data_IF_242737192876
#
_entry.id   IF_242737192876
#
_cell.length_a   1.000
_cell.length_b   1.000
_cell.length_c   1.000
_cell.angle_alpha   90.00
_cell.angle_beta   90.00
_cell.angle_gamma   90.00
#
_symmetry.space_group_name_H-M   'P 1'
#
loop_
_entity.id
_entity.type
_entity.pdbx_description
1 polymer ?
#
# COMPACT_ATOMS: atom_id res chain seq x y z
N UNK A 1 -9.63 -16.49 17.25
CA UNK A 1 -9.82 -15.41 15.59
C UNK A 1 -8.40 -15.43 15.33
N UNK A 2 -8.31 -16.26 14.03
CA UNK A 2 -6.87 -15.29 13.41
C UNK A 2 -6.90 -14.15 12.75
N UNK A 3 -6.11 -13.33 13.47
CA UNK A 3 -5.99 -12.22 12.82
C UNK A 3 -5.89 -12.29 11.29
N UNK A 4 -6.45 -11.54 10.85
CA UNK A 4 -6.33 -11.74 9.28
C UNK A 4 -5.51 -10.21 8.75
N UNK A 5 -4.11 -10.54 9.04
CA UNK A 5 -3.13 -9.82 8.41
C UNK A 5 -3.08 -9.35 7.43
N UNK A 6 -3.61 -8.93 7.45
CA UNK A 6 -3.95 -7.34 6.33
C UNK A 6 -2.38 -7.26 5.60
N UNK A 7 -2.21 -7.43 4.48
CA UNK A 7 -0.58 -6.99 4.05
C UNK A 7 -0.42 -5.22 4.49
N UNK A 8 -1.70 -4.54 4.51
CA UNK A 8 -1.29 -2.73 5.13
C UNK A 8 -0.89 -3.18 6.14
N UNK A 9 -1.21 -4.36 7.57
CA UNK A 9 -1.00 -4.28 8.60
C UNK A 9 0.76 -4.46 9.36
N UNK A 10 0.98 -4.57 8.26
CA UNK A 10 3.09 -4.08 7.99
C UNK A 10 3.12 -2.75 8.48
N UNK A 11 2.75 -1.80 7.97
CA UNK A 11 2.72 -0.14 8.25
C UNK A 11 2.36 0.75 9.51
N UNK A 12 2.78 0.51 10.56
CA UNK A 12 2.22 1.14 11.70
C UNK A 12 2.07 2.75 11.22
N UNK A 13 0.77 3.17 12.03
CA UNK A 13 0.59 3.73 11.78
C UNK A 13 0.23 4.73 10.54
N UNK A 14 0.32 3.97 9.39
CA UNK A 14 -0.73 4.69 7.93
C UNK A 14 -2.08 4.14 7.94
N UNK A 15 -2.67 5.18 7.13
CA UNK A 15 -3.87 4.24 7.02
C UNK A 15 -3.68 4.54 5.16
N UNK A 16 -4.91 3.26 5.20
CA UNK A 16 -5.35 3.42 3.48
C UNK A 16 -6.09 4.57 3.11
N UNK A 17 -5.78 5.63 2.09
CA UNK A 17 -6.24 6.71 2.22
C UNK A 17 -7.20 6.52 0.71
N UNK A 18 -6.61 5.30 -0.18
CA UNK A 18 -7.39 4.86 -1.58
C UNK A 18 -6.73 4.13 -1.76
N UNK A 19 -7.74 2.77 -2.37
CA UNK A 19 -7.43 1.74 -2.96
C UNK A 19 -8.30 1.08 -4.08
N UNK A 20 -7.59 1.01 -4.87
CA UNK A 20 -9.07 0.38 -5.96
C UNK A 20 -8.01 -0.30 -7.30
N UNK A 21 -8.70 -1.13 -7.92
CA UNK A 21 -8.34 -1.76 -9.28
C UNK A 21 -8.71 -0.85 -10.32
N UNK A 22 -7.45 -1.45 -11.14
CA UNK A 22 -8.05 -0.98 -12.57
C UNK A 22 -7.19 -1.84 -13.76
N UNK A 23 -7.84 -1.69 -14.71
CA UNK A 23 -7.25 -2.62 -16.13
C UNK A 23 -6.12 -2.12 -16.65
N UNK A 24 -5.00 -1.88 -17.01
CA UNK A 24 -3.74 -1.64 -17.91
C UNK A 24 -2.65 -2.58 -18.93
N UNK A 25 -2.90 -2.50 -20.18
CA UNK A 25 -2.53 -3.13 -21.29
C UNK A 25 -3.39 -4.59 -21.10
N UNK A 26 -4.57 -4.41 -20.68
CA UNK A 26 -5.16 -5.91 -20.38
C UNK A 26 -5.12 -7.01 -19.25
N UNK A 27 -4.00 -6.43 -18.07
CA UNK A 27 -3.78 -7.10 -16.98
C UNK A 27 -4.34 -5.96 -15.70
N UNK A 28 -4.78 -6.85 -14.56
CA UNK A 28 -5.67 -6.41 -13.53
C UNK A 28 -4.55 -5.81 -12.61
N UNK A 29 -4.25 -4.25 -12.29
CA UNK A 29 -3.42 -3.70 -11.25
C UNK A 29 -3.90 -3.11 -10.31
N UNK A 30 -4.01 -2.91 -8.99
CA UNK A 30 -4.11 -2.96 -7.63
C UNK A 30 -3.12 -0.97 -7.68
N UNK A 31 -4.16 0.11 -7.54
CA UNK A 31 -3.56 1.00 -7.42
C UNK A 31 -3.74 1.01 -5.52
N UNK A 32 -2.85 1.66 -4.53
CA UNK A 32 -3.16 1.94 -3.11
C UNK A 32 -2.12 3.20 -2.52
N UNK A 33 -2.80 4.31 -1.99
CA UNK A 33 -2.42 5.35 -1.34
C UNK A 33 -2.91 5.21 -0.16
N UNK A 34 -1.72 5.58 0.57
CA UNK A 34 -1.91 5.64 2.63
C UNK A 34 -1.19 6.83 3.07
N UNK A 35 -1.34 7.54 4.25
CA UNK A 35 -1.53 8.29 4.81
C UNK A 35 -0.95 8.69 6.02
N UNK A 36 -0.12 9.43 6.77
CA UNK A 36 0.30 9.24 8.16
C UNK A 36 0.64 11.00 8.37
N UNK A 37 -0.55 11.09 9.10
CA UNK A 37 -0.76 12.53 9.43
C UNK A 37 -0.29 13.70 7.52
N UNK A 38 -0.11 14.54 7.69
CA UNK A 38 -0.30 14.97 6.06
C UNK A 38 1.19 14.32 5.33
N UNK A 39 1.88 13.54 5.62
CA UNK A 39 2.59 12.23 4.95
C UNK A 39 1.54 11.69 3.60
N UNK A 40 2.11 10.96 2.40
CA UNK A 40 1.35 9.96 1.27
C UNK A 40 2.23 9.72 1.10
N UNK A 41 2.05 8.86 0.65
CA UNK A 41 2.63 7.67 0.11
C UNK A 41 1.46 6.87 -1.17
N UNK A 42 2.22 6.36 -2.29
CA UNK A 42 1.53 5.88 -3.21
C UNK A 42 2.13 4.80 -3.76
N UNK A 43 1.84 3.95 -4.34
CA UNK A 43 2.29 2.64 -5.24
C UNK A 43 1.52 2.01 -6.03
N UNK A 44 1.30 1.40 -7.31
CA UNK A 44 1.14 0.84 -8.08
C UNK A 44 1.07 -0.41 -8.63
N UNK A 45 0.75 -1.80 -9.35
CA UNK A 45 1.03 -3.14 -9.89
C UNK A 45 0.27 -3.70 -9.58
N UNK A 46 0.95 -5.26 -9.38
CA UNK A 46 -0.12 -6.28 -9.28
C UNK A 46 -0.24 -6.22 -7.71
N UNK A 47 -1.32 -6.94 -7.51
CA UNK A 47 -2.13 -6.80 -6.00
C UNK A 47 -1.33 -8.10 -5.64
N UNK A 48 0.45 -8.05 -5.41
CA UNK A 48 1.90 -8.69 -4.84
C UNK A 48 2.34 -8.29 -3.79
N UNK A 49 2.90 -9.04 -3.25
CA UNK A 49 3.84 -9.01 -1.80
C UNK A 49 4.93 -7.55 -2.30
N UNK A 50 5.11 -7.65 -3.84
CA UNK A 50 6.14 -6.62 -4.05
C UNK A 50 5.98 -5.14 -3.81
N UNK A 51 4.42 -5.04 -4.05
CA UNK A 51 3.14 -3.83 -4.12
C UNK A 51 3.59 -3.05 -2.56
N UNK A 52 3.39 -3.95 -1.82
CA UNK A 52 2.90 -3.83 -0.27
C UNK A 52 4.57 -3.71 0.43
N UNK A 53 5.59 -4.43 -0.06
CA UNK A 53 7.01 -3.74 0.28
C UNK A 53 8.00 -2.76 -0.35
N UNK A 54 6.73 -2.04 -1.37
CA UNK A 54 7.27 -0.84 -1.79
C UNK A 54 6.69 -0.06 -1.13
N UNK A 55 5.46 0.06 -0.66
CA UNK A 55 4.71 1.05 0.53
C UNK A 55 5.33 1.02 1.60
N UNK A 56 6.15 -0.11 2.16
CA UNK A 56 6.71 -0.17 3.28
C UNK A 56 8.17 0.59 2.98
N UNK A 57 8.78 0.68 2.26
CA UNK A 57 10.18 1.18 2.02
C UNK A 57 10.09 2.56 1.94
N UNK A 58 8.94 3.25 1.64
CA UNK A 58 8.69 4.61 0.92
C UNK A 58 7.71 4.96 2.60
N UNK A 59 7.31 4.40 3.59
CA UNK A 59 6.63 4.65 4.50
C UNK A 59 8.27 4.47 5.54
N UNK A 60 8.80 3.92 5.89
CA UNK A 60 10.55 4.15 6.37
C UNK A 60 11.24 4.87 5.78
N UNK A 61 11.23 5.57 4.46
CA UNK A 61 12.00 6.46 4.27
C UNK A 61 11.57 7.84 4.79
N UNK A 62 9.78 7.90 4.94
CA UNK A 62 9.29 9.03 5.20
C UNK A 62 9.12 9.35 6.33
N UNK A 63 9.73 8.24 7.59
CA UNK A 63 9.22 8.22 9.24
C UNK A 63 10.54 8.12 9.88
N UNK A 64 11.84 8.51 8.85
CA UNK A 64 13.68 8.79 9.06
C UNK A 64 13.14 10.78 9.87
#
# INVERSE_FOLDING_TARGET
>A
MSEINRPWDILPGWVIAGMYNFEHNGNLRLFVAMRKGDLIICEQGEDDEFLWNRLWHKAQELDK
#
